data_IF_168821500145
#
_entry.id   IF_168821500145
#
_cell.length_a   1.000
_cell.length_b   1.000
_cell.length_c   1.000
_cell.angle_alpha   90.00
_cell.angle_beta   90.00
_cell.angle_gamma   90.00
#
_symmetry.space_group_name_H-M   'P 1'
#
loop_
_entity.id
_entity.type
_entity.pdbx_description
1 polymer ?
#
# COMPACT_ATOMS: atom_id res chain seq x y z
N UNK A 1 -10.80 24.80 -6.13
CA UNK A 1 -9.75 24.26 -6.49
C UNK A 1 -9.97 22.42 -6.26
N UNK A 2 -9.18 21.64 -7.30
CA UNK A 2 -9.57 20.16 -7.44
C UNK A 2 -8.56 19.64 -6.17
N UNK A 3 -8.51 18.90 -5.48
CA UNK A 3 -7.80 18.42 -4.42
C UNK A 3 -7.10 16.87 -5.36
N UNK A 4 -6.14 17.24 -5.63
CA UNK A 4 -5.53 15.70 -5.99
C UNK A 4 -5.06 14.76 -4.75
N UNK A 5 -6.00 13.57 -4.89
CA UNK A 5 -5.92 12.37 -4.06
C UNK A 5 -4.70 11.89 -5.04
N UNK A 6 -3.95 11.09 -4.24
CA UNK A 6 -3.19 10.11 -4.49
C UNK A 6 -4.04 8.68 -3.84
N UNK A 7 -3.30 7.37 -4.14
CA UNK A 7 -3.73 6.34 -4.03
C UNK A 7 -4.12 5.03 -5.16
N UNK A 8 -4.66 4.17 -4.76
CA UNK A 8 -4.11 2.62 -5.23
C UNK A 8 -5.61 2.22 -6.37
N UNK A 9 -5.12 1.05 -6.70
CA UNK A 9 -6.27 0.93 -7.85
C UNK A 9 -7.37 -0.10 -6.78
N UNK A 10 -8.33 0.08 -7.02
CA UNK A 10 -9.24 -0.88 -5.59
C UNK A 10 -8.73 -2.74 -5.42
N UNK A 11 -8.66 -3.30 -6.66
CA UNK A 11 -8.17 -4.59 -6.26
C UNK A 11 -6.86 -4.86 -5.22
N UNK A 12 -6.53 -3.81 -4.91
CA UNK A 12 -5.40 -3.73 -4.41
C UNK A 12 -4.89 -4.67 -3.11
N UNK A 13 -4.35 -5.97 -2.75
CA UNK A 13 -4.91 -6.19 -1.40
C UNK A 13 -3.97 -5.77 -0.79
N UNK A 14 -4.76 -5.50 0.66
CA UNK A 14 -4.30 -5.17 2.08
C UNK A 14 -3.90 -5.98 3.10
N UNK A 15 -2.85 -6.01 3.73
CA UNK A 15 -2.79 -6.41 5.29
C UNK A 15 -3.46 -6.09 6.06
N UNK A 16 -4.58 -6.77 7.03
CA UNK A 16 -5.89 -6.74 7.31
C UNK A 16 -5.09 -7.50 8.54
N UNK A 17 -5.78 -7.13 10.00
CA UNK A 17 -6.15 -7.84 11.20
C UNK A 17 -6.30 -9.03 11.24
N UNK A 18 -5.72 -9.45 12.04
CA UNK A 18 -6.36 -11.16 12.50
C UNK A 18 -5.90 -12.53 11.36
N UNK A 19 -4.80 -13.18 11.78
CA UNK A 19 -4.35 -14.60 11.46
C UNK A 19 -3.87 -14.14 9.75
N UNK A 20 -3.30 -13.23 9.92
CA UNK A 20 -2.40 -13.14 8.27
C UNK A 20 -3.20 -12.82 6.88
N UNK A 21 -4.28 -11.84 7.42
CA UNK A 21 -5.41 -12.28 6.18
C UNK A 21 -4.59 -10.99 5.39
N UNK A 22 -5.54 -10.97 3.99
CA UNK A 22 -5.65 -9.90 3.02
C UNK A 22 -6.83 -9.40 3.01
N UNK A 23 -7.34 -8.47 2.48
CA UNK A 23 -8.32 -7.45 1.97
C UNK A 23 -8.20 -6.77 0.65
N UNK A 24 -8.78 -7.19 -0.06
CA UNK A 24 -9.09 -5.82 -1.44
C UNK A 24 -9.39 -4.76 -1.06
N UNK A 25 -9.19 -3.25 -0.92
CA UNK A 25 -9.28 -2.10 -0.99
C UNK A 25 -10.93 -1.86 -1.38
N UNK A 26 -11.15 -2.56 -2.22
CA UNK A 26 -12.54 -1.99 -2.76
C UNK A 26 -13.34 -2.81 -1.67
N UNK A 27 -13.30 -3.91 -1.47
CA UNK A 27 -14.30 -4.89 -0.56
C UNK A 27 -14.45 -4.04 0.84
N UNK A 28 -13.06 -3.86 1.51
CA UNK A 28 -13.44 -3.38 2.38
C UNK A 28 -14.26 -1.74 2.39
N UNK A 29 -14.49 -1.12 1.15
CA UNK A 29 -14.62 0.28 0.77
C UNK A 29 -16.36 -0.55 1.14
N UNK A 30 -16.79 -1.55 0.14
CA UNK A 30 -17.83 -2.00 0.10
C UNK A 30 -18.49 -2.01 1.44
N UNK A 31 -18.22 -3.07 2.46
CA UNK A 31 -18.80 -2.53 3.88
C UNK A 31 -19.25 -1.96 4.48
N UNK A 32 -18.64 -0.73 3.82
CA UNK A 32 -18.97 0.69 4.94
C UNK A 32 -18.56 0.91 5.90
N UNK A 33 -17.44 -0.24 6.47
CA UNK A 33 -17.45 -0.46 8.27
C UNK A 33 -15.95 0.02 7.90
N UNK A 34 -15.32 0.41 9.20
CA UNK A 34 -13.74 0.43 9.47
C UNK A 34 -13.33 -0.70 9.74
N UNK A 35 -11.95 -1.08 9.38
CA UNK A 35 -11.55 -2.41 9.28
C UNK A 35 -9.76 -2.01 10.15
N UNK A 36 -9.44 -2.88 10.96
CA UNK A 36 -8.09 -2.79 11.75
C UNK A 36 -7.55 -3.77 10.57
N UNK A 37 -6.20 -2.59 10.31
CA UNK A 37 -5.35 -2.55 9.29
C UNK A 37 -4.09 -2.50 9.43
N UNK A 38 -3.03 -3.04 8.94
CA UNK A 38 -1.19 -3.24 9.57
C UNK A 38 -0.77 -1.76 9.18
N UNK A 39 -0.34 -1.41 9.74
CA UNK A 39 0.12 -0.31 9.87
C UNK A 39 1.71 -0.01 10.73
N UNK A 40 2.79 0.55 10.33
CA UNK A 40 4.09 0.72 11.16
C UNK A 40 3.91 1.31 11.94
N UNK A 41 3.85 1.36 13.29
CA UNK A 41 3.55 2.09 14.41
C UNK A 41 4.79 2.99 14.79
N UNK A 42 6.28 2.87 14.72
CA UNK A 42 7.43 3.29 14.80
C UNK A 42 8.60 2.61 14.11
N UNK A 43 9.58 2.68 13.91
CA UNK A 43 10.63 2.27 12.72
C UNK A 43 10.83 0.57 12.88
N UNK A 44 10.46 0.10 13.63
CA UNK A 44 11.05 -1.56 14.36
C UNK A 44 9.34 -2.16 14.73
N UNK A 45 8.50 -1.60 14.62
CA UNK A 45 7.17 -1.93 15.34
C UNK A 45 6.10 -2.06 14.28
N UNK A 46 5.53 -2.88 13.96
CA UNK A 46 4.10 -2.66 12.97
C UNK A 46 3.09 -3.10 14.07
N UNK A 47 2.52 -2.87 14.21
CA UNK A 47 0.21 -2.79 14.69
C UNK A 47 -0.45 -2.81 14.23
N UNK A 48 -1.56 -2.50 14.64
CA UNK A 48 -2.51 -2.10 13.69
C UNK A 48 -3.43 -0.77 14.03
N UNK A 49 -4.04 -0.07 13.17
CA UNK A 49 -4.70 0.73 13.05
C UNK A 49 -5.97 0.66 12.34
N UNK A 50 -7.14 1.52 12.81
CA UNK A 50 -9.04 1.46 12.58
C UNK A 50 -8.58 2.58 11.28
N UNK A 51 -8.80 1.97 9.91
CA UNK A 51 -8.75 2.96 9.23
C UNK A 51 -10.06 2.69 7.89
N UNK A 52 -10.89 2.94 7.51
CA UNK A 52 -11.78 3.49 6.30
C UNK A 52 -11.45 3.64 5.06
N UNK A 53 -11.33 2.77 4.13
CA UNK A 53 -11.42 2.85 2.71
C UNK A 53 -12.29 4.13 2.27
N UNK A 54 -11.74 5.07 1.23
CA UNK A 54 -12.40 5.83 0.79
C UNK A 54 -11.69 5.74 -0.98
N UNK A 55 -13.32 5.73 -1.82
CA UNK A 55 -13.19 5.57 -3.21
C UNK A 55 -13.23 6.95 -3.29
N UNK A 56 -12.19 7.43 -4.81
CA UNK A 56 -12.22 8.75 -5.33
C UNK A 56 -12.41 8.79 -6.83
N UNK A 57 -12.28 9.58 -7.70
CA UNK A 57 -12.44 9.65 -8.82
C UNK A 57 -11.52 8.75 -9.57
N UNK A 58 -11.97 8.90 -10.82
CA UNK A 58 -10.54 8.23 -12.12
C UNK A 58 -9.36 9.48 -12.09
N UNK A 59 -8.42 8.43 -11.97
CA UNK A 59 -6.75 9.26 -11.96
C UNK A 59 -5.99 8.29 -12.85
N UNK A 60 -5.47 9.30 -13.59
CA UNK A 60 -4.09 7.84 -14.39
C UNK A 60 -3.05 7.44 -13.18
N UNK A 61 -2.84 6.24 -13.75
CA UNK A 61 -1.82 5.32 -12.95
C UNK A 61 -0.79 4.67 -13.80
N UNK A 62 0.10 4.00 -12.51
CA UNK A 62 1.51 3.17 -13.10
C UNK A 62 1.27 2.05 -12.74
N UNK A 63 2.04 1.05 -13.05
CA UNK A 63 2.24 -0.20 -13.11
C UNK A 63 3.73 0.00 -11.99
N UNK A 64 3.69 -0.58 -10.83
CA UNK A 64 5.19 -0.93 -9.93
C UNK A 64 5.06 -2.17 -10.36
N UNK A 65 6.80 -2.30 -10.76
CA UNK A 65 6.93 -4.06 -11.02
C UNK A 65 7.75 -3.99 -9.94
N UNK A 66 7.86 -4.99 -8.73
CA UNK A 66 8.91 -4.93 -7.96
C UNK A 66 9.79 -6.60 -8.14
N UNK A 67 10.89 -5.45 -7.32
CA UNK A 67 11.82 -7.25 -7.56
C UNK A 67 11.87 -8.21 -7.73
N UNK A 68 10.52 -8.79 -6.88
CA UNK A 68 10.18 -10.32 -6.59
C UNK A 68 9.59 -10.66 -7.69
N UNK A 69 8.91 -9.88 -8.43
CA UNK A 69 8.16 -9.85 -9.96
C UNK A 69 6.31 -9.50 -9.67
N UNK A 70 6.20 -9.72 -8.81
CA UNK A 70 4.82 -8.92 -7.67
C UNK A 70 5.01 -7.43 -8.43
N UNK A 71 3.42 -7.29 -8.67
CA UNK A 71 3.19 -6.21 -9.17
C UNK A 71 1.65 -5.29 -8.21
N UNK A 72 1.97 -3.84 -8.63
CA UNK A 72 0.59 -3.00 -7.84
C UNK A 72 0.40 -1.79 -8.94
N UNK A 73 -0.80 -1.40 -9.17
CA UNK A 73 -1.19 -0.21 -9.67
C UNK A 73 -1.77 0.78 -8.51
N UNK A 74 -0.86 2.08 -8.96
CA UNK A 74 -1.05 3.63 -7.48
C UNK A 74 -0.74 4.80 -8.91
N UNK A 75 -1.37 5.78 -8.10
CA UNK A 75 -0.69 7.12 -8.57
C UNK A 75 0.66 7.15 -8.47
N UNK A 76 1.38 8.13 -9.55
CA UNK A 76 2.56 8.36 -9.65
C UNK A 76 2.88 9.05 -8.40
N UNK A 77 2.28 9.81 -7.68
CA UNK A 77 2.57 10.59 -6.25
C UNK A 77 1.82 9.81 -5.38
N UNK A 78 1.77 8.92 -5.16
CA UNK A 78 1.59 7.80 -3.94
C UNK A 78 2.74 7.81 -3.34
N UNK A 79 2.88 7.92 -1.77
CA UNK A 79 3.82 7.78 -1.01
C UNK A 79 4.14 6.34 -0.55
N UNK A 80 5.62 5.80 -0.83
CA UNK A 80 5.81 4.81 0.09
C UNK A 80 7.30 4.92 0.88
N UNK A 81 7.27 4.47 1.39
CA UNK A 81 8.22 4.57 2.57
C UNK A 81 9.32 3.80 2.15
N UNK A 82 10.76 4.35 2.41
CA UNK A 82 11.91 3.45 1.92
C UNK A 82 12.67 2.96 3.06
N UNK A 83 13.37 2.34 3.47
CA UNK A 83 14.23 1.50 4.20
C UNK A 83 14.94 2.45 5.35
N UNK A 84 14.72 3.61 5.22
CA UNK A 84 15.49 4.69 6.20
C UNK A 84 14.27 5.18 7.00
N UNK A 85 13.24 5.16 6.41
CA UNK A 85 11.63 5.52 7.31
C UNK A 85 11.79 6.77 6.54
N UNK A 86 12.00 7.19 5.32
CA UNK A 86 11.61 7.97 4.96
C UNK A 86 10.57 8.19 3.71
N UNK A 87 9.63 9.04 3.36
CA UNK A 87 8.46 8.94 2.44
C UNK A 87 8.95 9.61 0.90
N UNK A 88 8.41 8.75 0.23
CA UNK A 88 9.01 9.16 -1.53
C UNK A 88 8.20 8.72 -2.25
N UNK A 89 8.34 9.42 -3.34
CA UNK A 89 6.58 9.42 -4.42
C UNK A 89 7.27 7.64 -5.24
N UNK A 90 6.04 7.25 -5.25
CA UNK A 90 5.97 5.69 -6.52
C UNK A 90 7.15 6.54 -7.78
N UNK A 91 6.85 7.84 -8.51
CA UNK A 91 7.35 7.99 -9.41
C UNK A 91 9.04 7.75 -9.53
N UNK A 92 9.19 8.40 -8.00
CA UNK A 92 10.67 8.23 -7.53
C UNK A 92 11.36 7.37 -7.01
N UNK A 93 10.33 5.83 -6.95
CA UNK A 93 10.86 4.85 -6.08
C UNK A 93 11.77 3.65 -6.60
N UNK A 94 11.74 4.13 -8.34
CA UNK A 94 12.52 3.09 -9.13
C UNK A 94 14.21 2.92 -8.34
N UNK A 95 14.31 1.52 -8.04
CA UNK A 95 15.52 1.15 -7.18
C UNK A 95 15.94 1.13 -5.65
N UNK A 96 15.27 2.34 -5.54
CA UNK A 96 15.12 2.11 -3.99
C UNK A 96 14.91 0.98 -2.79
N UNK A 97 15.66 0.87 -2.00
CA UNK A 97 15.05 0.08 -1.31
C UNK A 97 13.89 0.30 -0.60
N UNK A 98 12.36 -0.84 -0.02
CA UNK A 98 11.61 0.03 0.08
C UNK A 98 11.50 -0.48 2.06
N UNK A 99 10.60 -0.19 2.79
CA UNK A 99 10.39 -0.71 4.22
C UNK A 99 9.60 -1.37 3.78
N UNK A 100 9.81 -2.54 4.45
CA UNK A 100 8.64 -3.76 3.82
C UNK A 100 8.66 -5.11 5.09
N UNK A 101 7.16 -5.46 5.14
CA UNK A 101 6.66 -6.40 5.96
C UNK A 101 6.16 -7.93 5.61
N UNK A 102 6.88 -8.30 6.41
CA UNK A 102 6.49 -9.74 6.03
C UNK A 102 5.32 -10.02 6.63
N UNK A 103 4.68 -10.80 5.87
CA UNK A 103 3.38 -10.98 5.96
C UNK A 103 3.26 -12.57 6.57
N UNK A 104 4.35 -13.35 6.14
CA UNK A 104 4.05 -15.01 6.97
C UNK A 104 4.66 -14.78 8.38
N UNK A 105 5.53 -13.64 8.80
CA UNK A 105 5.78 -13.57 10.18
C UNK A 105 4.97 -12.89 11.01
N UNK A 106 3.68 -12.04 9.91
CA UNK A 106 3.01 -10.85 11.03
C UNK A 106 4.11 -9.88 12.25
N UNK A 107 4.61 -9.19 11.01
CA UNK A 107 5.23 -7.77 12.33
C UNK A 107 6.79 -7.64 12.55
N UNK A 108 7.49 -8.09 11.35
CA UNK A 108 8.91 -7.92 11.39
C UNK A 108 9.01 -7.88 9.69
N UNK A 109 10.00 -6.36 9.92
CA UNK A 109 10.39 -6.28 8.52
C UNK A 109 11.40 -7.37 8.21
N UNK A 110 11.52 -7.71 6.47
CA UNK A 110 11.69 -8.71 5.84
C UNK A 110 13.22 -8.64 5.58
N UNK A 111 14.05 -9.84 5.86
CA UNK A 111 15.07 -9.71 5.22
C UNK A 111 15.62 -9.28 4.41
N UNK A 112 15.12 -9.65 3.33
CA UNK A 112 15.42 -9.07 1.71
C UNK A 112 14.53 -7.87 1.22
N UNK A 113 15.33 -7.16 0.99
CA UNK A 113 15.24 -5.75 0.23
C UNK A 113 14.10 -5.87 -0.73
N UNK A 114 12.88 -4.94 -0.81
CA UNK A 114 11.98 -5.16 -1.77
C UNK A 114 12.48 -3.89 -2.74
N UNK A 115 11.98 -3.49 -3.76
CA UNK A 115 12.48 -2.33 -4.54
C UNK A 115 11.51 -2.73 -5.84
N UNK A 116 11.29 -1.45 -5.98
CA UNK A 116 10.24 -1.06 -7.09
C UNK A 116 11.78 -1.00 -8.91
N UNK A 117 11.36 -2.23 -9.56
CA UNK A 117 12.46 -2.29 -10.48
C UNK A 117 12.07 -1.41 -11.62
N UNK A 118 11.05 -1.13 -11.77
CA UNK A 118 9.95 -0.77 -13.14
C UNK A 118 8.88 0.17 -12.74
N UNK A 119 8.70 1.40 -12.99
CA UNK A 119 7.26 2.19 -13.47
C UNK A 119 7.11 2.25 -14.58
N UNK A 120 5.74 1.65 -15.12
CA UNK A 120 5.30 1.29 -16.30
C UNK A 120 3.90 2.46 -15.92
N UNK A 121 3.73 3.95 -17.06
CA UNK A 121 2.61 4.58 -17.10
C UNK A 121 1.81 3.64 -18.07
N UNK A 122 0.19 4.25 -17.67
CA UNK A 122 -0.48 3.06 -18.28
C UNK A 122 -1.62 4.26 -18.86
N UNK A 123 -1.87 3.82 -19.79
CA UNK A 123 -2.77 4.70 -21.12
C UNK A 123 -4.29 4.97 -20.16
N UNK A 124 -4.92 4.36 -19.87
CA UNK A 124 -6.30 4.55 -18.86
C UNK A 124 -6.03 4.80 -17.49
N UNK A 125 -6.89 5.67 -17.27
CA UNK A 125 -7.44 6.36 -15.57
C UNK A 125 -7.93 4.93 -15.10
N UNK A 126 -7.88 4.40 -13.98
CA UNK A 126 -8.47 3.90 -12.92
C UNK A 126 -9.41 4.44 -11.89
N UNK A 127 -10.37 4.14 -11.33
CA UNK A 127 -10.98 4.70 -10.18
C UNK A 127 -9.87 4.48 -8.83
N UNK A 128 -9.34 5.57 -8.15
CA UNK A 128 -8.75 5.17 -6.72
C UNK A 128 -9.24 5.16 -5.88
N UNK A 129 -8.75 4.54 -4.76
CA UNK A 129 -8.91 4.09 -3.00
C UNK A 129 -7.85 5.02 -2.20
N UNK A 130 -8.12 5.24 -1.39
CA UNK A 130 -6.83 5.45 -0.10
C UNK A 130 -7.72 5.13 0.86
N UNK A 131 -6.71 4.45 2.33
CA UNK A 131 -7.28 4.56 3.78
C UNK A 131 -7.02 5.79 4.55
N UNK A 132 -8.12 6.26 5.16
CA UNK A 132 -8.16 7.01 6.35
C UNK A 132 -8.31 6.50 7.34
N UNK A 133 -7.14 6.69 8.23
CA UNK A 133 -7.10 6.23 9.63
C UNK A 133 -6.79 7.16 10.69
N UNK A 134 -6.76 6.87 11.68
CA UNK A 134 -7.44 8.01 12.57
C UNK A 134 -6.03 7.84 13.73
N UNK A 135 -4.97 6.82 13.73
CA UNK A 135 -3.33 6.72 14.06
C UNK A 135 -2.82 7.87 13.46
N UNK A 136 -1.72 8.55 14.21
CA UNK A 136 -0.87 9.07 13.94
C UNK A 136 0.26 8.83 13.19
N UNK A 137 0.15 7.27 12.87
CA UNK A 137 1.13 6.73 12.19
C UNK A 137 0.47 6.69 10.54
N UNK A 138 -0.44 7.11 10.41
CA UNK A 138 -0.66 7.11 8.97
C UNK A 138 -0.23 6.43 7.75
N UNK A 139 -0.57 5.51 7.90
CA UNK A 139 0.13 4.23 6.91
C UNK A 139 -0.50 3.42 6.97
N UNK A 140 -0.48 2.10 5.67
CA UNK A 140 -0.99 0.92 5.77
C UNK A 140 -0.06 0.04 4.64
N UNK A 141 -0.12 -1.12 5.07
CA UNK A 141 0.66 -2.10 3.76
C UNK A 141 0.06 -2.33 3.09
N UNK A 142 -0.04 -2.24 2.09
CA UNK A 142 -0.03 -2.92 0.45
C UNK A 142 0.90 -4.24 0.11
N UNK A 143 -0.28 -5.45 0.09
CA UNK A 143 0.83 -6.49 0.04
C UNK A 143 0.58 -6.65 -1.96
N UNK A 144 1.70 -6.79 -2.58
CA UNK A 144 1.29 -6.51 -3.83
C UNK A 144 1.59 -8.16 -4.41
N UNK A 145 0.59 -8.23 -5.71
CA UNK A 145 0.48 -9.63 -6.20
C UNK A 145 1.17 -10.73 -7.15
N UNK A 146 1.67 -11.77 -7.05
CA UNK A 146 2.14 -12.03 -7.93
C UNK A 146 1.79 -12.79 -8.78
N UNK A 147 2.74 -13.26 -10.29
CA UNK A 147 1.54 -13.44 -11.18
C UNK A 147 0.60 -14.61 -11.11
N UNK A 148 0.72 -15.47 -10.31
CA UNK A 148 0.86 -17.31 -9.82
C UNK A 148 -1.26 -16.29 -8.98
N UNK A 149 -0.87 -15.36 -8.61
CA UNK A 149 -2.01 -14.91 -7.91
C UNK A 149 -2.55 -15.04 -6.55
N UNK A 150 -1.30 -15.60 -5.59
CA UNK A 150 -1.66 -15.95 -4.36
C UNK A 150 -0.39 -16.23 -2.99
N UNK A 151 0.71 -15.24 -3.86
CA UNK A 151 1.73 -14.92 -2.68
C UNK A 151 1.40 -14.11 -2.43
N UNK A 152 1.20 -14.02 -1.00
CA UNK A 152 1.40 -12.19 -0.32
C UNK A 152 2.77 -12.04 0.89
N UNK A 153 3.67 -12.52 0.38
CA UNK A 153 4.54 -12.77 1.38
C UNK A 153 5.03 -11.82 1.45
N UNK A 154 4.98 -10.71 1.01
CA UNK A 154 5.86 -9.17 1.51
C UNK A 154 5.67 -7.68 1.35
N UNK A 155 5.03 -7.12 1.84
CA UNK A 155 4.22 -6.08 1.93
C UNK A 155 5.31 -5.15 1.91
N UNK A 156 4.41 -3.93 1.33
CA UNK A 156 5.13 -1.94 1.55
C UNK A 156 4.38 -1.17 2.13
N UNK A 157 5.01 -0.45 2.94
CA UNK A 157 4.34 0.69 3.72
C UNK A 157 3.92 2.03 2.76
N UNK A 158 2.69 2.31 2.83
CA UNK A 158 2.29 3.44 2.12
C UNK A 158 1.26 4.22 2.94
N UNK A 159 1.63 5.56 2.70
CA UNK A 159 0.48 6.52 3.33
C UNK A 159 -0.18 6.57 2.99
N UNK A 160 -1.24 6.65 4.34
CA UNK A 160 -2.21 6.70 4.21
C UNK A 160 -2.85 8.62 4.45
N UNK A 161 -4.56 8.63 4.42
CA UNK A 161 -5.13 9.62 4.78
C UNK A 161 -5.25 9.85 6.05
N UNK A 162 -5.07 10.79 6.79
CA UNK A 162 -5.45 11.20 7.75
C UNK A 162 -6.81 11.71 8.15
N UNK A 163 -7.61 11.11 8.66
CA UNK A 163 -8.91 11.29 9.37
C UNK A 163 -9.26 12.14 9.91
N UNK A 164 -9.66 13.69 10.15
CA UNK A 164 -10.17 14.52 10.69
C UNK A 164 -11.51 14.24 11.10
#
# INVERSE_FOLDING_TARGET
MMNIVDGIVGNTFIAIDSEKQAMRCDQIQEEGKLALTVSLKNTHKFGRSLSEAVKYDYSYVVECILSTGDSFRATSGLLLMDMWGDWITVLRSEGIPLFSYDFSEDSKQAKDFLFIEKVNFLPLPEIIFNLKTDDPSQNFVVLPKGSDGCDYTKGIVVQSLFKQ
#
